data_IF_950978329639
#
_entry.id   IF_950978329639
#
_cell.length_a   1.000
_cell.length_b   1.000
_cell.length_c   1.000
_cell.angle_alpha   90.00
_cell.angle_beta   90.00
_cell.angle_gamma   90.00
#
_symmetry.space_group_name_H-M   'P 1'
#
loop_
_entity.id
_entity.type
_entity.pdbx_description
1 polymer ?
#
# COMPACT_ATOMS: atom_id res chain seq x y z
N UNK A 1 2.04 -30.30 -19.01
CA UNK A 1 0.85 -29.50 -18.62
C UNK A 1 1.68 -28.11 -17.78
N UNK A 2 1.13 -27.21 -18.31
CA UNK A 2 1.92 -25.80 -17.52
C UNK A 2 0.70 -25.78 -16.00
N UNK A 3 1.94 -25.63 -15.19
CA UNK A 3 1.26 -25.76 -14.04
C UNK A 3 0.06 -24.39 -13.55
N UNK A 4 -1.34 -24.59 -12.67
CA UNK A 4 -2.14 -23.88 -12.83
C UNK A 4 -1.36 -22.61 -11.78
N UNK A 5 -1.56 -21.59 -11.81
CA UNK A 5 -1.27 -20.35 -10.88
C UNK A 5 -2.36 -19.76 -9.96
N UNK A 6 -2.28 -20.32 -8.75
CA UNK A 6 -3.51 -20.40 -8.04
C UNK A 6 -3.18 -18.56 -7.36
N UNK A 7 -3.89 -17.57 -7.37
CA UNK A 7 -4.50 -16.28 -7.02
C UNK A 7 -5.17 -16.17 -6.03
N UNK A 8 -4.90 -15.14 -5.32
CA UNK A 8 -6.03 -14.47 -4.70
C UNK A 8 -6.16 -13.12 -4.64
N UNK A 9 -6.97 -12.27 -4.90
CA UNK A 9 -7.66 -11.00 -5.17
C UNK A 9 -7.90 -9.99 -3.79
N UNK A 10 -7.02 -9.34 -3.57
CA UNK A 10 -7.06 -8.65 -2.56
C UNK A 10 -7.55 -6.95 -2.63
N UNK A 11 -8.83 -6.54 -2.39
CA UNK A 11 -9.38 -5.07 -2.77
C UNK A 11 -10.45 -4.64 -2.29
N UNK A 12 -10.06 -3.67 -1.56
CA UNK A 12 -11.88 -2.82 -0.93
C UNK A 12 -13.14 -2.60 -1.90
N UNK A 13 -12.46 -2.11 -2.99
CA UNK A 13 -13.02 -1.50 -4.18
C UNK A 13 -13.80 -3.14 -5.04
N UNK A 14 -14.97 -3.73 -4.19
CA UNK A 14 -16.01 -4.72 -4.97
C UNK A 14 -15.53 -4.74 -6.88
N UNK A 15 -16.17 -3.95 -7.01
CA UNK A 15 -16.08 -3.76 -8.73
C UNK A 15 -15.33 -3.78 -9.55
N UNK A 16 -13.77 -2.83 -9.15
CA UNK A 16 -12.83 -3.33 -9.66
C UNK A 16 -11.84 -4.70 -9.22
N UNK A 17 -12.04 -5.27 -8.21
CA UNK A 17 -11.98 -6.90 -7.95
C UNK A 17 -12.47 -8.03 -9.05
N UNK A 18 -13.90 -7.66 -8.77
CA UNK A 18 -14.44 -8.16 -9.44
C UNK A 18 -14.51 -8.28 -11.25
N UNK A 19 -14.13 -7.13 -11.58
CA UNK A 19 -13.56 -6.83 -12.90
C UNK A 19 -12.04 -7.94 -13.31
N UNK A 20 -11.28 -7.56 -12.02
CA UNK A 20 -9.82 -8.52 -11.99
C UNK A 20 -10.58 -9.84 -12.34
N UNK A 21 -11.31 -10.18 -11.45
CA UNK A 21 -11.86 -11.70 -11.46
C UNK A 21 -12.32 -12.62 -13.15
N UNK A 22 -13.13 -11.60 -13.67
CA UNK A 22 -13.43 -11.87 -14.44
C UNK A 22 -12.17 -11.77 -15.74
N UNK A 23 -11.45 -10.58 -15.76
CA UNK A 23 -10.28 -10.91 -16.77
C UNK A 23 -9.54 -11.99 -16.43
N UNK A 24 -9.05 -12.49 -15.08
CA UNK A 24 -8.05 -13.31 -14.73
C UNK A 24 -8.90 -15.28 -15.34
N UNK A 25 -10.07 -14.91 -14.76
CA UNK A 25 -10.89 -16.31 -15.02
C UNK A 25 -10.22 -16.94 -16.61
N UNK A 26 -10.43 -15.87 -17.41
CA UNK A 26 -10.11 -15.95 -18.86
C UNK A 26 -9.20 -16.92 -19.34
N UNK A 27 -7.93 -16.70 -18.60
CA UNK A 27 -6.87 -17.33 -18.48
C UNK A 27 -6.82 -19.10 -18.07
N UNK A 28 -6.52 -19.83 -19.05
CA UNK A 28 -6.60 -21.16 -18.89
C UNK A 28 -5.89 -21.88 -18.22
N UNK A 29 -4.73 -21.34 -17.56
CA UNK A 29 -3.49 -21.32 -16.54
C UNK A 29 -3.89 -20.70 -15.41
N UNK A 30 -4.83 -19.90 -15.09
CA UNK A 30 -4.92 -18.77 -13.83
C UNK A 30 -6.22 -19.78 -12.83
N UNK A 31 -5.86 -19.78 -11.56
CA UNK A 31 -7.34 -20.33 -11.10
C UNK A 31 -7.56 -19.46 -9.72
N UNK A 32 -8.65 -18.45 -9.51
CA UNK A 32 -8.69 -17.58 -8.26
C UNK A 32 -9.18 -18.47 -7.58
N UNK A 33 -8.56 -18.16 -6.24
CA UNK A 33 -8.37 -19.47 -5.33
C UNK A 33 -9.66 -18.40 -3.90
N UNK A 34 -9.33 -17.47 -3.58
CA UNK A 34 -10.22 -16.60 -2.60
C UNK A 34 -10.45 -15.28 -3.12
N UNK A 35 -11.08 -14.26 -2.73
CA UNK A 35 -11.17 -12.74 -2.36
C UNK A 35 -11.39 -12.49 -1.19
N UNK A 36 -10.65 -11.62 -1.15
CA UNK A 36 -10.83 -10.44 0.34
C UNK A 36 -10.88 -8.69 0.13
N UNK A 37 -11.77 -8.62 1.11
CA UNK A 37 -11.26 -6.97 0.79
C UNK A 37 -10.79 -6.22 1.27
N UNK A 38 -9.47 -6.99 2.50
CA UNK A 38 -8.63 -5.81 3.11
C UNK A 38 -7.34 -7.54 4.01
N UNK A 39 -6.57 -6.38 4.02
CA UNK A 39 -5.45 -7.57 4.82
C UNK A 39 -5.85 -8.23 5.94
N UNK A 40 -6.97 -8.05 6.45
CA UNK A 40 -7.75 -8.78 7.73
C UNK A 40 -7.96 -9.95 7.34
N UNK A 41 -8.65 -10.12 6.41
CA UNK A 41 -9.56 -11.30 5.40
C UNK A 41 -8.58 -12.19 5.12
N UNK A 42 -7.36 -11.55 4.24
CA UNK A 42 -6.66 -12.23 3.44
C UNK A 42 -5.69 -12.77 4.50
N UNK A 43 -5.29 -12.53 5.83
CA UNK A 43 -4.21 -12.86 6.18
C UNK A 43 -5.29 -14.29 7.24
N UNK A 44 -6.21 -14.23 7.69
CA UNK A 44 -7.41 -14.97 8.13
C UNK A 44 -7.65 -16.15 7.64
N UNK A 45 -8.23 -15.98 6.10
CA UNK A 45 -7.95 -17.01 4.84
C UNK A 45 -6.68 -17.64 5.01
N UNK A 46 -5.01 -17.14 4.93
CA UNK A 46 -4.06 -17.58 4.40
C UNK A 46 -3.62 -18.59 5.96
N UNK A 47 -4.07 -18.52 7.41
CA UNK A 47 -3.88 -18.70 8.50
C UNK A 47 -4.74 -20.19 8.60
N UNK A 48 -5.96 -20.49 7.75
CA UNK A 48 -7.18 -21.00 8.00
C UNK A 48 -7.01 -22.35 6.61
N UNK A 49 -6.49 -21.56 5.68
CA UNK A 49 -6.59 -22.47 4.74
C UNK A 49 -5.16 -23.85 4.44
N UNK A 50 -5.80 -24.83 3.75
CA UNK A 50 -4.63 -25.88 3.75
C UNK A 50 -4.10 -25.76 2.19
N UNK A 51 -4.78 -24.61 1.61
CA UNK A 51 -3.95 -24.41 -0.34
C UNK A 51 -3.81 -23.06 -0.51
N UNK A 52 -2.71 -22.92 -0.47
CA UNK A 52 -1.91 -21.77 -0.36
C UNK A 52 -2.09 -21.07 -2.15
N UNK A 53 -1.89 -19.75 -1.94
CA UNK A 53 -1.99 -19.26 -3.38
C UNK A 53 -0.65 -18.85 -3.68
N UNK A 54 -0.13 -19.13 -5.25
CA UNK A 54 1.35 -18.91 -5.85
C UNK A 54 1.18 -17.17 -5.82
N UNK A 55 0.39 -16.74 -6.04
CA UNK A 55 0.39 -15.06 -5.81
C UNK A 55 -0.91 -14.17 -5.71
N UNK A 56 -0.52 -13.27 -5.00
CA UNK A 56 -1.39 -12.84 -3.86
C UNK A 56 -1.17 -11.33 -4.99
N UNK A 57 -2.48 -10.83 -5.20
CA UNK A 57 -3.10 -9.58 -6.41
C UNK A 57 -3.24 -8.32 -5.30
N UNK A 58 -3.05 -7.48 -4.52
CA UNK A 58 -3.10 -6.65 -3.29
C UNK A 58 -3.06 -5.29 -3.86
N UNK A 59 -4.66 -4.90 -3.31
CA UNK A 59 -4.50 -2.95 -3.51
C UNK A 59 -3.59 -2.77 -2.07
N UNK A 60 -2.77 -1.59 -2.09
CA UNK A 60 -2.55 -1.15 -1.09
C UNK A 60 -2.64 -0.20 -0.28
N UNK A 61 -3.86 0.51 -0.37
CA UNK A 61 -4.88 1.32 -0.13
C UNK A 61 -6.56 0.65 0.42
N UNK A 62 -6.49 -0.08 1.59
CA UNK A 62 -7.52 -0.50 2.14
C UNK A 62 -7.50 -0.34 3.75
N UNK A 63 -8.84 -0.63 4.13
CA UNK A 63 -9.40 -0.66 5.68
C UNK A 63 -8.75 -1.48 6.55
N UNK A 64 -9.06 -1.39 7.69
CA UNK A 64 -8.38 -1.95 8.92
C UNK A 64 -6.86 -2.47 8.74
N UNK A 65 -6.58 -3.50 8.36
CA UNK A 65 -4.96 -4.10 7.46
C UNK A 65 -4.83 -3.67 6.14
N UNK A 66 -4.06 -2.25 6.31
CA UNK A 66 -3.69 -2.19 4.97
C UNK A 66 -2.92 -3.08 3.92
N UNK A 67 -2.58 -2.98 3.00
CA UNK A 67 -1.72 -3.91 1.93
C UNK A 67 -0.15 -3.73 2.58
N UNK A 68 0.17 -2.83 2.73
CA UNK A 68 1.71 -2.56 3.36
C UNK A 68 1.95 -3.73 4.47
N UNK A 69 0.95 -3.55 6.00
CA UNK A 69 0.94 -4.10 6.53
C UNK A 69 0.80 -6.01 6.12
N UNK A 70 -0.11 -5.69 5.68
CA UNK A 70 -0.46 -7.36 5.17
C UNK A 70 0.60 -8.15 4.32
N UNK A 71 1.40 -7.12 3.51
CA UNK A 71 2.65 -7.90 2.95
C UNK A 71 4.08 -8.00 4.33
N UNK A 72 4.22 -7.45 5.03
CA UNK A 72 4.77 -7.82 5.92
C UNK A 72 4.88 -8.77 7.20
N UNK A 73 3.33 -8.92 6.81
CA UNK A 73 3.01 -10.31 7.61
C UNK A 73 2.94 -10.98 6.88
N UNK A 74 2.27 -11.08 5.49
CA UNK A 74 2.43 -12.12 4.36
C UNK A 74 3.93 -13.04 4.78
N UNK A 75 5.30 -11.83 4.14
CA UNK A 75 6.59 -11.80 3.96
C UNK A 75 6.99 -12.80 5.38
N UNK A 76 6.82 -12.49 6.05
CA UNK A 76 7.30 -13.24 7.67
C UNK A 76 6.90 -14.60 7.29
N UNK A 77 5.30 -14.59 7.37
CA UNK A 77 4.24 -15.63 7.82
C UNK A 77 4.28 -16.57 6.31
N UNK A 78 4.44 -16.48 5.29
CA UNK A 78 4.57 -16.90 3.85
C UNK A 78 5.26 -16.52 3.27
N UNK A 79 6.34 -16.99 3.30
CA UNK A 79 7.13 -16.34 2.25
C UNK A 79 7.24 -17.06 0.42
N UNK A 80 6.75 -18.04 0.44
CA UNK A 80 6.89 -18.76 -0.90
C UNK A 80 5.90 -17.72 -1.43
N UNK A 81 4.88 -17.34 -0.72
CA UNK A 81 3.64 -16.33 -1.50
C UNK A 81 4.09 -15.23 -2.16
N UNK A 82 3.98 -14.88 -3.71
CA UNK A 82 4.08 -13.95 -4.52
C UNK A 82 3.41 -12.56 -4.01
N UNK A 83 3.68 -11.33 -3.84
CA UNK A 83 2.81 -10.38 -3.53
C UNK A 83 3.04 -9.44 -4.66
N UNK A 84 2.49 -9.49 -5.60
CA UNK A 84 2.04 -7.99 -6.58
C UNK A 84 1.34 -6.84 -6.35
N UNK A 85 1.84 -6.07 -6.01
CA UNK A 85 0.85 -4.89 -5.36
C UNK A 85 0.04 -3.99 -6.52
N UNK A 86 -0.64 -3.93 -6.64
CA UNK A 86 -1.69 -3.16 -7.94
C UNK A 86 -2.71 -1.86 -6.69
N UNK A 87 -2.36 -0.96 -7.55
CA UNK A 87 -2.40 0.55 -6.66
C UNK A 87 -2.86 1.72 -7.81
N UNK A 88 -3.23 2.46 -7.10
CA UNK A 88 -3.24 3.94 -7.88
C UNK A 88 -2.47 4.81 -7.77
N UNK A 89 -1.67 4.62 -6.53
CA UNK A 89 0.02 5.19 -6.04
C UNK A 89 1.51 5.18 -7.46
N UNK A 90 1.50 6.49 -7.11
CA UNK A 90 3.08 6.48 -8.67
C UNK A 90 4.15 7.42 -7.90
N UNK A 91 4.31 6.81 -6.73
CA UNK A 91 5.27 8.09 -6.05
C UNK A 91 6.89 6.46 -5.87
N UNK A 92 7.67 7.54 -6.35
CA UNK A 92 9.04 6.59 -6.64
C UNK A 92 9.55 6.25 -4.78
N UNK A 93 8.99 6.87 -3.75
CA UNK A 93 9.25 6.70 -2.32
C UNK A 93 8.38 5.71 -2.07
N UNK A 94 7.29 5.97 -2.65
CA UNK A 94 6.40 4.22 -2.33
C UNK A 94 6.80 3.29 -2.99
N UNK A 95 7.14 3.13 -4.29
CA UNK A 95 7.77 2.15 -5.22
C UNK A 95 8.93 1.37 -3.87
N UNK A 96 9.58 2.43 -4.22
CA UNK A 96 11.20 1.71 -3.01
C UNK A 96 10.86 1.13 -1.89
N UNK A 97 9.59 1.91 -1.38
CA UNK A 97 9.19 1.16 -0.07
C UNK A 97 8.73 -0.54 -0.23
N UNK A 98 7.67 -0.26 -0.96
CA UNK A 98 6.61 -1.64 -1.62
C UNK A 98 8.12 -2.91 -1.80
N UNK A 99 9.18 -2.33 -2.37
CA UNK A 99 9.88 -3.20 -2.78
C UNK A 99 10.82 -3.72 -1.21
N UNK A 100 11.34 -2.91 -0.50
CA UNK A 100 11.98 -3.21 0.81
C UNK A 100 10.91 -3.80 1.43
N UNK A 101 9.95 -3.73 1.46
CA UNK A 101 8.74 -4.69 2.12
C UNK A 101 8.80 -5.82 1.35
N UNK A 102 9.17 -6.04 0.42
CA UNK A 102 9.13 -7.87 -0.10
C UNK A 102 7.96 -7.89 -1.34
N UNK A 103 7.66 -6.83 -1.91
CA UNK A 103 6.74 -7.46 -3.17
C UNK A 103 7.48 -7.77 -4.38
N UNK A 104 7.21 -8.49 -4.94
CA UNK A 104 7.76 -9.69 -6.11
C UNK A 104 7.16 -8.65 -7.50
N UNK A 105 6.19 -7.64 -7.65
CA UNK A 105 6.15 -6.96 -8.38
C UNK A 105 5.45 -5.45 -8.01
N UNK A 106 4.85 -4.53 -9.12
CA UNK A 106 4.52 -3.36 -8.59
C UNK A 106 3.58 -3.01 -9.70
N UNK A 107 2.35 -3.04 -9.78
CA UNK A 107 1.53 -2.06 -11.41
C UNK A 107 0.70 -1.13 -10.42
N UNK A 108 0.11 -0.36 -11.54
CA UNK A 108 -1.06 0.60 -11.26
C UNK A 108 -2.39 0.01 -11.68
N UNK A 109 -3.14 0.39 -10.94
CA UNK A 109 -4.61 0.21 -11.21
C UNK A 109 -5.13 0.68 -12.94
N UNK A 110 -4.95 1.65 -13.48
CA UNK A 110 -4.58 1.64 -14.68
C UNK A 110 -3.49 0.61 -15.73
N UNK A 111 -2.84 0.10 -14.97
CA UNK A 111 -2.11 -0.92 -16.14
C UNK A 111 -3.31 -2.32 -17.19
N UNK A 112 -2.52 -2.50 -18.54
CA UNK A 112 -3.44 -2.88 -18.64
C UNK A 112 -3.82 -4.31 -18.83
N UNK A 113 -4.81 -4.88 -19.01
CA UNK A 113 -5.49 -6.27 -18.79
C UNK A 113 -4.00 -7.08 -19.28
N UNK A 114 -3.25 -7.33 -20.33
CA UNK A 114 -2.27 -7.85 -21.18
C UNK A 114 -1.10 -7.56 -19.98
N UNK A 115 -1.16 -6.20 -19.75
CA UNK A 115 0.62 -6.00 -18.75
C UNK A 115 0.11 -6.54 -17.44
N UNK A 116 -1.17 -7.15 -16.72
CA UNK A 116 -1.41 -7.64 -15.42
C UNK A 116 -1.07 -8.94 -15.88
N UNK A 117 -1.59 -9.55 -16.95
CA UNK A 117 -1.22 -11.00 -17.73
C UNK A 117 -0.02 -11.09 -17.38
N UNK A 118 0.45 -10.92 -18.45
CA UNK A 118 1.98 -10.52 -18.49
C UNK A 118 2.66 -10.76 -17.22
N UNK A 119 2.57 -9.73 -16.21
CA UNK A 119 3.06 -9.48 -15.11
C UNK A 119 2.83 -11.11 -13.83
N UNK A 120 1.90 -11.27 -13.86
CA UNK A 120 1.30 -12.59 -13.27
C UNK A 120 2.06 -14.09 -13.79
N UNK A 121 2.71 -14.22 -15.04
CA UNK A 121 3.33 -15.31 -15.44
C UNK A 121 4.82 -15.00 -15.32
N UNK A 122 5.08 -13.98 -15.30
CA UNK A 122 6.84 -12.99 -14.99
C UNK A 122 6.93 -13.44 -13.55
N UNK A 123 6.06 -13.17 -12.77
CA UNK A 123 6.33 -13.37 -11.08
C UNK A 123 6.03 -14.48 -11.02
N UNK A 124 5.73 -15.93 -11.80
CA UNK A 124 5.17 -16.96 -11.17
C UNK A 124 6.76 -17.87 -11.70
N UNK A 125 6.82 -17.15 -12.95
CA UNK A 125 8.18 -17.97 -13.59
C UNK A 125 9.13 -17.97 -12.73
N UNK A 126 9.66 -16.32 -12.24
CA UNK A 126 10.92 -15.30 -12.13
C UNK A 126 10.92 -15.46 -10.61
N UNK A 127 9.60 -16.00 -10.44
CA UNK A 127 9.68 -14.92 -8.59
C UNK A 127 9.51 -13.57 -8.40
N UNK A 128 9.95 -13.04 -9.44
CA UNK A 128 9.58 -11.57 -9.37
C UNK A 128 9.70 -10.75 -10.74
N UNK A 129 9.01 -10.02 -10.91
CA UNK A 129 8.70 -8.79 -12.25
C UNK A 129 8.84 -7.25 -12.05
N UNK A 130 9.40 -6.67 -12.28
CA UNK A 130 9.93 -5.01 -12.39
C UNK A 130 9.79 -4.40 -13.82
N UNK A 131 9.04 -3.17 -13.96
CA UNK A 131 9.29 -2.66 -15.31
C UNK A 131 10.41 -1.60 -15.38
N UNK A 132 10.55 -1.27 -16.45
CA UNK A 132 12.35 -0.17 -16.66
C UNK A 132 11.70 0.82 -15.69
N UNK A 133 10.75 1.14 -15.56
CA UNK A 133 10.54 2.47 -14.18
C UNK A 133 10.85 1.87 -13.15
N UNK A 134 10.22 0.73 -12.38
CA UNK A 134 10.67 0.60 -11.33
C UNK A 134 11.74 0.05 -11.08
N UNK A 135 12.45 -0.40 -11.98
CA UNK A 135 13.94 -0.79 -11.86
C UNK A 135 14.82 0.50 -11.60
N UNK A 136 14.45 1.60 -12.43
CA UNK A 136 15.11 3.14 -12.32
C UNK A 136 14.34 3.37 -11.07
N UNK A 137 13.73 3.55 -10.65
CA UNK A 137 13.37 3.75 -9.10
C UNK A 137 14.14 3.42 -8.22
N UNK A 138 14.15 2.24 -7.71
CA UNK A 138 15.19 0.99 -6.97
C UNK A 138 16.79 1.32 -7.17
N UNK A 139 17.04 1.73 -8.55
CA UNK A 139 18.69 2.31 -8.62
C UNK A 139 19.12 3.27 -8.10
N UNK A 140 18.04 4.09 -8.72
CA UNK A 140 17.63 5.64 -7.43
C UNK A 140 18.14 5.61 -5.65
N UNK A 141 16.51 4.92 -5.45
CA UNK A 141 16.73 4.40 -4.11
C UNK A 141 18.04 3.75 -3.38
N UNK A 142 18.61 3.13 -3.94
CA UNK A 142 20.23 2.38 -3.54
C UNK A 142 21.33 3.14 -3.83
N UNK A 143 21.39 3.86 -4.39
CA UNK A 143 22.45 4.59 -4.89
C UNK A 143 22.45 6.46 -3.71
N UNK A 144 20.91 6.32 -3.54
CA UNK A 144 20.68 7.87 -2.30
C UNK A 144 21.19 7.21 -0.71
N UNK A 145 21.25 6.17 -0.74
CA UNK A 145 21.63 5.47 0.99
C UNK A 145 20.07 5.72 1.98
N UNK A 146 19.19 6.12 1.17
CA UNK A 146 18.06 6.30 1.96
C UNK A 146 16.91 5.68 2.41
N UNK A 147 16.93 4.89 3.51
CA UNK A 147 15.61 4.02 3.97
C UNK A 147 14.41 4.57 3.44
N UNK A 148 13.74 4.59 2.16
CA UNK A 148 12.53 5.45 2.13
C UNK A 148 11.54 4.90 3.11
N UNK A 149 10.74 5.45 4.04
CA UNK A 149 9.86 4.92 4.66
C UNK A 149 8.51 5.31 3.93
N UNK A 150 7.70 4.15 4.10
CA UNK A 150 6.29 3.94 3.80
C UNK A 150 5.94 5.27 3.93
N UNK A 151 5.24 6.07 3.01
CA UNK A 151 3.56 7.11 3.15
C UNK A 151 2.22 6.19 3.90
N UNK A 152 2.18 4.94 3.68
CA UNK A 152 0.98 3.86 4.03
C UNK A 152 1.22 3.35 5.04
N UNK A 153 2.48 2.93 5.97
CA UNK A 153 2.58 2.67 7.47
C UNK A 153 1.81 3.21 8.29
N UNK A 154 0.59 2.63 8.49
CA UNK A 154 -0.25 3.49 9.99
C UNK A 154 0.23 3.65 10.87
N UNK A 155 2.03 2.72 11.33
CA UNK A 155 2.45 2.54 12.08
C UNK A 155 3.68 4.11 12.34
N UNK A 156 2.86 5.11 11.41
CA UNK A 156 3.72 6.34 11.11
C UNK A 156 3.13 7.33 12.20
N UNK A 157 1.86 7.26 11.83
CA UNK A 157 1.06 8.70 12.00
C UNK A 157 -0.08 7.60 13.05
N UNK A 158 0.03 8.47 14.68
CA UNK A 158 -1.55 8.05 15.45
C UNK A 158 -2.60 8.42 15.26
N UNK A 159 -3.35 8.04 15.90
CA UNK A 159 -4.82 8.78 15.02
C UNK A 159 -4.62 9.82 15.80
N UNK A 160 -4.64 10.34 17.05
CA UNK A 160 -4.06 11.47 17.01
C UNK A 160 -3.41 12.54 16.01
N UNK A 161 -2.47 12.16 15.88
CA UNK A 161 -1.22 12.50 14.85
C UNK A 161 -2.80 13.19 13.09
N UNK A 162 -3.19 12.13 13.02
CA UNK A 162 -4.11 12.21 11.93
C UNK A 162 -5.00 13.20 12.21
N UNK A 163 -5.96 13.40 13.16
CA UNK A 163 -6.87 14.32 14.10
C UNK A 163 -6.17 15.73 13.68
N UNK A 164 -4.78 15.79 14.38
CA UNK A 164 -4.48 17.20 14.47
C UNK A 164 -4.07 17.43 12.82
N UNK A 165 -3.38 16.61 12.05
CA UNK A 165 -2.93 16.94 10.69
C UNK A 165 -4.34 17.67 9.93
N UNK A 166 -5.41 16.48 9.94
CA UNK A 166 -6.70 17.20 9.29
C UNK A 166 -7.24 18.57 9.98
N UNK A 167 -6.65 18.82 10.80
CA UNK A 167 -7.42 20.13 11.38
C UNK A 167 -6.07 21.35 11.13
N UNK A 168 -4.66 21.10 10.62
CA UNK A 168 -4.29 21.77 10.60
C UNK A 168 -4.20 22.62 8.92
N UNK A 169 -4.60 21.23 8.18
CA UNK A 169 -5.17 21.58 7.03
C UNK A 169 -6.29 22.15 6.85
N UNK A 170 -7.32 22.50 7.70
CA UNK A 170 -8.48 23.20 7.87
C UNK A 170 -8.23 24.72 8.44
N UNK A 171 -6.59 25.02 8.35
CA UNK A 171 -5.82 26.48 8.54
C UNK A 171 -6.44 26.59 10.20
N UNK A 172 -6.46 25.69 10.94
CA UNK A 172 -6.71 25.86 12.28
C UNK A 172 -5.36 25.86 13.25
N UNK A 173 -5.30 26.97 13.90
CA UNK A 173 -4.15 27.19 14.76
C UNK A 173 -3.80 26.59 16.56
N UNK A 174 -2.65 26.36 16.35
CA UNK A 174 -2.62 25.36 17.78
C UNK A 174 -3.15 25.48 19.04
N UNK A 175 -4.34 26.76 19.57
CA UNK A 175 -5.01 26.95 20.13
C UNK A 175 -6.28 26.74 19.29
N UNK A 176 -6.97 26.65 18.79
CA UNK A 176 -8.11 26.22 18.17
C UNK A 176 -8.12 24.80 17.92
N UNK A 177 -6.87 23.99 17.48
CA UNK A 177 -6.48 22.56 17.70
C UNK A 177 -6.38 21.68 19.30
N UNK A 178 -6.32 22.51 19.99
CA UNK A 178 -6.50 22.77 21.52
C UNK A 178 -7.74 22.19 22.12
N UNK A 179 -8.82 23.33 21.78
CA UNK A 179 -9.45 23.51 22.56
C UNK A 179 -10.62 22.52 21.77
N UNK A 180 -10.70 22.61 20.29
CA UNK A 180 -11.41 21.22 19.81
C UNK A 180 -11.27 19.93 20.27
N UNK A 181 -10.04 19.54 20.34
CA UNK A 181 -9.39 18.01 21.06
C UNK A 181 -9.06 18.08 22.31
N UNK A 182 -9.34 19.27 22.80
CA UNK A 182 -9.40 18.76 24.39
C UNK A 182 -7.82 18.78 24.70
N UNK A 183 -6.89 18.87 24.43
CA UNK A 183 -5.42 19.21 24.68
C UNK A 183 -4.87 20.23 24.78
N UNK A 184 -4.03 20.86 25.23
CA UNK A 184 -3.08 21.85 24.91
C UNK A 184 -2.33 21.90 24.10
N UNK A 185 -2.27 23.65 24.10
CA UNK A 185 -1.45 24.08 22.84
C UNK A 185 0.18 23.49 22.72
N UNK A 186 0.47 23.51 23.44
CA UNK A 186 1.92 22.73 23.89
C UNK A 186 2.27 21.59 23.66
N UNK A 187 1.04 20.81 23.71
CA UNK A 187 0.39 19.25 23.45
C UNK A 187 0.09 19.01 21.83
N UNK A 188 -0.46 20.22 21.30
CA UNK A 188 -0.33 20.54 19.56
C UNK A 188 0.85 20.52 18.87
N UNK A 189 1.23 21.35 19.02
CA UNK A 189 3.19 21.55 18.90
C UNK A 189 3.65 20.50 18.72
N UNK A 190 3.92 19.82 20.24
CA UNK A 190 4.07 18.58 19.90
C UNK A 190 4.11 17.17 19.14
N UNK A 191 2.77 16.92 18.86
CA UNK A 191 1.59 16.29 17.71
C UNK A 191 2.83 17.33 16.07
N UNK A 192 2.60 18.16 16.30
CA UNK A 192 2.75 18.98 14.60
C UNK A 192 4.44 18.73 14.51
N UNK A 193 5.23 18.69 15.95
CA UNK A 193 6.80 18.33 15.84
C UNK A 193 6.84 16.82 14.54
N UNK A 194 6.39 15.86 16.04
CA UNK A 194 6.02 14.55 15.19
C UNK A 194 5.70 14.43 13.67
N UNK A 195 4.34 14.84 13.40
CA UNK A 195 4.10 15.44 11.87
C UNK A 195 5.49 15.14 11.49
N UNK A 196 6.07 16.26 11.30
CA UNK A 196 7.06 17.11 10.75
C UNK A 196 8.37 15.86 10.02
N UNK A 197 8.55 15.32 11.33
CA UNK A 197 9.31 14.47 11.28
C UNK A 197 9.13 12.74 10.94
N UNK A 198 7.70 12.43 11.10
CA UNK A 198 7.19 11.09 10.64
C UNK A 198 7.03 11.41 9.11
N UNK A 199 6.20 12.83 8.69
CA UNK A 199 5.90 12.64 7.47
C UNK A 199 7.76 13.07 6.54
N UNK A 200 8.65 13.39 7.54
CA UNK A 200 9.72 14.25 6.29
C UNK A 200 9.36 15.44 5.58
N UNK A 201 8.32 16.14 6.42
CA UNK A 201 7.97 17.99 6.12
C UNK A 201 8.77 18.81 6.53
N UNK A 202 9.31 19.23 5.86
CA UNK A 202 9.87 21.07 6.59
C UNK A 202 9.12 21.80 7.54
N UNK A 203 7.92 21.91 6.69
CA UNK A 203 7.42 22.66 7.26
C UNK A 203 5.67 22.66 7.15
N UNK A 204 4.51 23.37 7.65
CA UNK A 204 3.10 22.92 7.30
C UNK A 204 2.47 23.16 6.10
N UNK A 205 3.28 23.90 5.26
CA UNK A 205 2.79 23.26 3.73
C UNK A 205 3.17 22.08 3.47
N UNK A 206 4.46 21.72 3.58
CA UNK A 206 5.00 20.37 3.46
C UNK A 206 3.56 19.60 3.53
N UNK A 207 3.05 19.35 5.21
CA UNK A 207 2.13 18.67 5.98
C UNK A 207 1.05 18.86 5.31
N UNK A 208 0.31 19.72 4.72
CA UNK A 208 -0.60 19.80 3.56
C UNK A 208 -0.65 19.24 2.30
N UNK A 209 0.63 19.59 1.75
CA UNK A 209 0.82 18.69 0.79
C UNK A 209 0.85 17.31 0.38
N UNK A 210 1.53 16.46 2.37
CA UNK A 210 1.60 15.11 2.54
C UNK A 210 0.38 14.75 2.71
N UNK A 211 -1.10 15.57 3.19
CA UNK A 211 -2.17 15.12 3.78
C UNK A 211 -2.96 14.84 2.21
N UNK A 212 -2.94 15.76 1.55
CA UNK A 212 -3.33 15.47 0.16
C UNK A 212 -2.83 14.60 -0.94
N UNK A 213 -1.21 14.16 -0.89
CA UNK A 213 -1.34 13.17 -1.93
C UNK A 213 -1.60 11.90 -1.00
N UNK A 214 -1.46 11.70 0.47
CA UNK A 214 -2.22 10.82 1.08
C UNK A 214 -3.52 10.61 1.25
N UNK A 215 -4.65 11.26 0.37
CA UNK A 215 -5.94 11.23 0.82
C UNK A 215 -6.52 11.31 2.05
N UNK A 216 -5.61 11.60 3.01
CA UNK A 216 -6.10 12.40 4.63
C UNK A 216 -7.20 13.67 4.35
N UNK A 217 -7.01 14.18 3.55
CA UNK A 217 -8.10 15.42 3.03
C UNK A 217 -8.15 15.74 2.00
N UNK A 218 -9.72 16.28 1.78
CA UNK A 218 -10.10 16.73 0.11
C UNK A 218 -9.69 18.34 0.32
N UNK A 219 -9.78 18.21 -0.80
CA UNK A 219 -9.98 20.25 -0.88
C UNK A 219 -11.34 20.73 -1.67
N UNK A 220 -12.12 20.93 -0.96
CA UNK A 220 -13.41 21.29 -1.27
C UNK A 220 -13.74 22.43 -1.15
#
# INVERSE_FOLDING_TARGET
MTKTIKIILVDDEELFRKGLEFILSREPNFSILHEANNGQELIAFLRSTYELPDIVIMDLKMPIINGVEATKIIHKEFPEIKIIALTSYHSKAFIANMIDVGTSSYLLKNASPEELIATINEVACKGFYYSDEVVNVIKEASLSGSKLKSCLDKSMLSEREIEVLKLICKQKNAAEIGDYLFISPRTVEGHRTNLLLKTNSRNVAGLVVFALQNDLVSLD
#
